data_IF_110991491840
#
_entry.id   IF_110991491840
#
_cell.length_a   1.000
_cell.length_b   1.000
_cell.length_c   1.000
_cell.angle_alpha   90.00
_cell.angle_beta   90.00
_cell.angle_gamma   90.00
#
_symmetry.space_group_name_H-M   'P 1'
#
loop_
_entity.id
_entity.type
_entity.pdbx_description
1 polymer ?
#
# COMPACT_ATOMS: atom_id res chain seq x y z
N UNK A 1 -6.04 -6.06 -27.21
CA UNK A 1 -5.90 -6.07 -26.43
C UNK A 1 -4.96 -6.38 -25.49
N UNK A 2 -5.81 -6.48 -25.38
CA UNK A 2 -5.86 -6.11 -24.52
C UNK A 2 -5.53 -5.80 -23.79
N UNK A 3 -5.65 -6.02 -23.33
CA UNK A 3 -5.32 -5.65 -22.41
C UNK A 3 -5.50 -5.03 -21.54
N UNK A 4 -6.12 -5.35 -22.69
CA UNK A 4 -5.76 -4.83 -21.48
C UNK A 4 -5.76 -4.80 -20.10
N UNK A 5 -5.86 -5.14 -18.95
CA UNK A 5 -5.62 -5.04 -17.60
C UNK A 5 -4.54 -4.14 -16.93
N UNK A 6 -4.71 -3.18 -17.17
CA UNK A 6 -3.12 -2.40 -16.37
C UNK A 6 -3.13 -2.75 -14.81
N UNK A 7 -2.01 -3.68 -14.54
CA UNK A 7 -1.80 -4.44 -13.34
C UNK A 7 -1.11 -3.10 -12.50
N UNK A 8 -1.08 -2.62 -11.72
CA UNK A 8 0.13 -2.08 -11.08
C UNK A 8 -0.28 -2.73 -9.90
N UNK A 9 1.50 -1.88 -8.93
CA UNK A 9 2.13 -2.98 -7.76
C UNK A 9 1.88 -1.91 -6.56
N UNK A 10 1.32 -2.18 -5.72
CA UNK A 10 1.42 -1.26 -4.25
C UNK A 10 2.48 -1.95 -3.49
N UNK A 11 3.64 -0.60 -2.96
CA UNK A 11 4.59 -1.14 -2.23
C UNK A 11 4.59 -0.62 -0.90
N UNK A 12 5.07 -1.08 0.13
CA UNK A 12 5.05 -0.66 1.51
C UNK A 12 6.12 -1.26 2.18
N UNK A 13 7.24 0.08 2.07
CA UNK A 13 8.18 -0.15 2.98
C UNK A 13 8.12 -0.33 4.50
N UNK A 14 8.10 -1.69 4.96
CA UNK A 14 7.09 -1.14 6.49
C UNK A 14 8.00 -1.13 7.65
N UNK A 15 9.38 -1.55 7.13
CA UNK A 15 9.81 -1.04 8.51
C UNK A 15 10.25 0.59 8.74
N UNK A 16 9.91 1.40 7.51
CA UNK A 16 10.29 2.81 7.77
C UNK A 16 8.59 3.56 8.12
N UNK A 17 7.88 2.53 8.69
CA UNK A 17 6.31 2.91 8.25
C UNK A 17 6.10 3.77 10.38
N UNK A 18 5.64 4.45 9.97
CA UNK A 18 5.57 5.28 11.54
C UNK A 18 4.13 5.76 12.14
N UNK A 19 2.96 4.65 11.74
CA UNK A 19 1.57 4.15 12.11
C UNK A 19 0.73 5.44 12.24
N UNK A 20 0.74 6.37 11.27
CA UNK A 20 0.22 7.58 11.23
C UNK A 20 -1.16 6.85 11.10
N UNK A 21 -1.69 5.50 10.38
CA UNK A 21 -2.83 5.99 10.36
C UNK A 21 -3.58 5.92 9.16
N UNK A 22 -3.16 6.86 7.98
CA UNK A 22 -3.91 7.78 7.35
C UNK A 22 -4.13 6.65 6.33
N UNK A 23 -3.24 5.62 5.81
CA UNK A 23 -3.45 4.27 4.84
C UNK A 23 -4.71 3.44 5.22
N UNK A 24 -4.75 3.12 6.37
CA UNK A 24 -6.19 2.63 6.81
C UNK A 24 -7.63 3.41 6.48
N UNK A 25 -7.08 4.45 7.46
CA UNK A 25 -8.29 5.36 7.29
C UNK A 25 -8.93 5.71 5.66
N UNK A 26 -7.69 6.20 4.27
CA UNK A 26 -8.41 6.27 3.57
C UNK A 26 -8.46 5.45 2.37
N UNK A 27 -7.97 3.81 2.66
CA UNK A 27 -8.18 2.47 1.88
C UNK A 27 -7.86 1.51 2.99
N UNK A 28 -9.56 1.18 3.63
CA UNK A 28 -9.17 0.23 4.59
C UNK A 28 -9.29 -1.60 4.06
N UNK A 29 -9.48 -1.36 2.59
CA UNK A 29 -9.58 -2.40 2.18
C UNK A 29 -8.00 -3.77 1.99
N UNK A 30 -7.05 -2.29 2.15
CA UNK A 30 -6.00 -2.96 1.92
C UNK A 30 -4.81 -3.03 3.35
N UNK A 31 -5.39 -2.16 3.71
CA UNK A 31 -4.23 -1.66 5.01
C UNK A 31 -4.85 -1.74 6.88
N UNK A 32 -4.47 -2.69 7.64
CA UNK A 32 -4.74 -3.03 8.74
C UNK A 32 -3.71 -2.41 9.83
N UNK A 33 -3.81 -1.93 10.84
CA UNK A 33 -3.15 -1.32 11.61
C UNK A 33 -2.90 -2.53 12.53
N UNK A 34 -1.61 -2.67 12.80
CA UNK A 34 -0.85 -3.44 13.60
C UNK A 34 -0.92 -3.53 15.10
N UNK A 35 -1.26 -4.45 16.12
CA UNK A 35 -1.20 -4.06 16.96
C UNK A 35 -0.08 -4.28 18.28
N UNK A 36 0.44 -5.01 17.63
CA UNK A 36 2.44 -5.13 17.97
C UNK A 36 2.61 -3.75 18.12
N UNK A 37 3.09 -3.69 16.96
CA UNK A 37 3.88 -2.29 16.95
C UNK A 37 3.58 -0.95 16.24
N UNK A 38 2.33 -0.89 15.66
CA UNK A 38 1.43 0.38 15.87
C UNK A 38 1.43 0.38 14.24
N UNK A 39 2.22 -0.42 13.20
CA UNK A 39 2.62 0.05 12.01
C UNK A 39 1.23 -0.92 11.29
N UNK A 40 1.60 -0.12 9.67
CA UNK A 40 0.26 -0.41 9.18
C UNK A 40 0.72 -1.80 8.25
N UNK A 41 -0.19 -2.65 8.32
CA UNK A 41 -0.05 -4.12 7.52
C UNK A 41 -0.69 -4.24 6.08
N UNK A 42 -0.06 -3.95 4.72
CA UNK A 42 -0.71 -3.98 3.42
C UNK A 42 -0.89 -5.64 3.17
N UNK A 43 -2.38 -5.53 3.16
CA UNK A 43 -2.95 -6.66 3.28
C UNK A 43 -3.14 -8.00 2.34
N UNK A 44 -2.81 -8.86 2.09
CA UNK A 44 -2.14 -10.18 1.27
C UNK A 44 -1.13 -9.57 0.37
N UNK A 45 -0.55 -9.00 0.83
CA UNK A 45 0.81 -8.93 -0.25
C UNK A 45 1.65 -10.15 0.35
N UNK A 46 2.76 -9.70 -0.59
CA UNK A 46 3.87 -10.36 -0.97
C UNK A 46 5.13 -10.23 0.20
N UNK A 47 5.62 -10.41 1.45
CA UNK A 47 6.79 -9.90 1.97
C UNK A 47 7.96 -10.44 1.06
N UNK A 48 9.50 -9.26 1.11
CA UNK A 48 10.35 -9.58 0.70
C UNK A 48 11.29 -8.81 1.57
N UNK A 49 12.13 -9.10 2.15
CA UNK A 49 13.51 -8.15 3.11
C UNK A 49 12.49 -6.93 3.74
N UNK A 50 11.31 -7.23 4.29
CA UNK A 50 10.76 -6.09 4.95
C UNK A 50 9.51 -5.60 4.06
N UNK A 51 9.68 -5.59 2.49
CA UNK A 51 8.97 -5.21 1.90
C UNK A 51 7.68 -5.54 1.18
N UNK A 52 6.39 -5.02 1.16
CA UNK A 52 5.31 -5.06 1.01
C UNK A 52 4.71 -5.14 -0.08
N UNK A 53 4.69 -6.03 -1.25
CA UNK A 53 3.62 -5.52 -2.30
C UNK A 53 2.54 -6.32 -2.73
N UNK A 54 1.63 -5.52 -3.31
CA UNK A 54 0.66 -6.25 -3.82
C UNK A 54 0.09 -5.68 -4.99
N UNK A 55 -0.70 -6.76 -5.97
CA UNK A 55 -0.85 -6.63 -7.03
C UNK A 55 -2.35 -5.58 -7.32
N UNK A 56 -2.45 -4.48 -7.76
CA UNK A 56 -3.75 -4.09 -7.45
C UNK A 56 -4.62 -3.90 -8.97
N UNK A 57 -5.83 -4.05 -8.94
CA UNK A 57 -6.34 -2.99 -10.56
C UNK A 57 -6.30 -1.66 -11.02
N UNK A 58 -6.66 -1.61 -12.21
CA UNK A 58 -6.75 -0.32 -12.88
C UNK A 58 -7.46 0.61 -11.80
N UNK A 59 -8.71 0.09 -10.98
CA UNK A 59 -9.38 0.49 -10.15
C UNK A 59 -8.85 1.62 -8.85
N UNK A 60 -7.80 0.89 -9.14
CA UNK A 60 -7.71 1.28 -6.94
C UNK A 60 -6.08 1.81 -7.57
N UNK A 61 -5.33 1.81 -8.42
CA UNK A 61 -4.18 3.03 -8.83
C UNK A 61 -4.96 4.45 -8.16
N UNK A 62 -5.74 5.00 -8.86
CA UNK A 62 -5.85 6.70 -8.34
C UNK A 62 -5.78 6.69 -6.59
N UNK A 63 -6.61 6.10 -6.17
CA UNK A 63 -6.58 5.62 -4.70
C UNK A 63 -5.27 5.97 -3.94
N UNK A 64 -4.66 4.43 -4.31
CA UNK A 64 -3.87 4.13 -4.23
C UNK A 64 -2.55 4.77 -4.29
N UNK A 65 -2.35 5.98 -5.15
CA UNK A 65 -1.83 7.11 -5.70
C UNK A 65 -1.85 8.02 -3.97
N UNK A 66 -2.99 8.42 -4.23
CA UNK A 66 -3.53 9.55 -3.08
C UNK A 66 -3.26 8.83 -1.70
N UNK A 67 -3.33 7.60 -1.49
CA UNK A 67 -2.92 6.80 -0.32
C UNK A 67 -1.55 7.54 -0.12
N UNK A 68 -0.33 6.87 -1.34
CA UNK A 68 0.65 7.17 -1.19
C UNK A 68 1.39 8.43 -1.20
N UNK A 69 0.44 9.56 -1.54
CA UNK A 69 0.94 10.55 -1.35
C UNK A 69 1.16 11.75 -0.22
N UNK A 70 -0.21 10.66 0.60
CA UNK A 70 -0.85 11.39 2.09
C UNK A 70 0.65 10.83 2.93
N UNK A 71 1.25 9.99 2.62
CA UNK A 71 2.13 9.13 3.79
C UNK A 71 3.00 10.33 4.37
N UNK A 72 3.17 10.41 5.64
CA UNK A 72 4.03 11.75 5.84
C UNK A 72 5.91 11.28 5.51
N UNK A 73 5.86 10.11 5.34
CA UNK A 73 6.94 9.54 5.68
C UNK A 73 7.42 8.58 4.58
N UNK A 74 6.48 8.35 3.49
CA UNK A 74 6.68 8.49 1.62
C UNK A 74 6.89 7.15 1.94
N UNK A 75 6.56 6.06 2.68
CA UNK A 75 7.02 4.76 2.77
C UNK A 75 5.80 3.64 1.40
N UNK A 76 5.09 4.47 1.26
CA UNK A 76 4.03 3.41 -0.14
C UNK A 76 4.57 4.09 -1.82
N UNK A 77 4.46 3.32 -2.17
CA UNK A 77 4.01 3.77 -3.50
C UNK A 77 3.53 2.63 -4.09
N UNK A 78 3.07 3.22 -5.52
CA UNK A 78 2.62 2.81 -6.62
C UNK A 78 3.37 2.49 -7.81
N UNK A 79 3.35 1.57 -8.43
CA UNK A 79 4.57 1.22 -9.75
C UNK A 79 3.59 0.94 -10.81
N UNK A 80 3.26 1.48 -11.68
CA UNK A 80 2.78 0.84 -13.10
C UNK A 80 3.44 0.51 -13.59
#
# INVERSE_FOLDING_TARGET
MNRAVNMAKLIHYRDKCIGCGVCHEMQPEYWRMSKKDGKANLVKATEKKGIYILEISNNDIELSDLVAASCPVKVIKVNE
#
